data_IF_581078440104
#
_entry.id   IF_581078440104
#
_cell.length_a   1.000
_cell.length_b   1.000
_cell.length_c   1.000
_cell.angle_alpha   90.00
_cell.angle_beta   90.00
_cell.angle_gamma   90.00
#
_symmetry.space_group_name_H-M   'P 1'
#
loop_
_entity.id
_entity.type
_entity.pdbx_description
1 polymer ?
#
# COMPACT_ATOMS: atom_id res chain seq x y z
N UNK A 1 5.64 20.32 9.81
CA UNK A 1 4.30 20.18 9.28
C UNK A 1 4.14 19.64 8.21
N UNK A 2 5.23 19.52 7.39
CA UNK A 2 5.28 18.73 6.04
C UNK A 2 5.44 16.83 5.72
N UNK A 3 5.33 16.39 7.15
CA UNK A 3 5.95 15.02 7.91
C UNK A 3 4.33 14.64 8.22
N UNK A 4 3.29 15.37 8.67
CA UNK A 4 2.27 15.79 9.18
C UNK A 4 1.43 15.31 7.82
N UNK A 5 1.60 16.53 6.65
CA UNK A 5 0.89 16.28 5.76
C UNK A 5 0.94 14.54 4.99
N UNK A 6 2.20 14.70 4.69
CA UNK A 6 2.26 13.65 4.04
C UNK A 6 1.39 11.98 4.39
N UNK A 7 1.70 11.97 5.93
CA UNK A 7 1.02 11.06 6.64
C UNK A 7 -0.31 11.03 6.32
N UNK A 8 -1.28 12.25 6.44
CA UNK A 8 -2.04 12.43 5.59
C UNK A 8 -2.96 12.00 4.70
N UNK A 9 -1.76 12.55 3.71
CA UNK A 9 -1.93 12.28 2.42
C UNK A 9 -1.66 10.53 2.30
N UNK A 10 -1.54 9.88 3.00
CA UNK A 10 -1.12 8.46 3.03
C UNK A 10 -2.39 7.43 3.46
N UNK A 11 -3.24 8.55 4.74
CA UNK A 11 -3.96 7.87 5.41
C UNK A 11 -5.52 7.57 4.58
N UNK A 12 -5.54 9.05 4.07
CA UNK A 12 -6.75 9.77 3.29
C UNK A 12 -6.68 9.46 1.92
N UNK A 13 -5.56 8.75 1.25
CA UNK A 13 -5.41 8.73 0.02
C UNK A 13 -4.43 7.36 -0.34
N UNK A 14 -3.47 7.04 -0.24
CA UNK A 14 -3.22 6.15 -0.83
C UNK A 14 -3.02 4.68 -0.04
N UNK A 15 -3.49 5.03 1.29
CA UNK A 15 -3.70 3.65 2.13
C UNK A 15 -5.55 3.22 1.75
N UNK A 16 -6.33 4.05 1.45
CA UNK A 16 -7.66 3.51 1.18
C UNK A 16 -8.01 2.86 -0.21
N UNK A 17 -7.02 3.91 -1.16
CA UNK A 17 -7.03 3.47 -2.71
C UNK A 17 -6.26 2.16 -2.92
N UNK A 18 -5.55 2.20 -2.43
CA UNK A 18 -4.68 0.62 -2.88
C UNK A 18 -5.58 -0.70 -2.10
N UNK A 19 -6.18 -0.24 -0.66
CA UNK A 19 -6.98 -0.88 -0.32
C UNK A 19 -8.23 -1.74 -1.01
N UNK A 20 -8.72 -0.62 -1.70
CA UNK A 20 -9.97 -0.80 -2.55
C UNK A 20 -9.67 -1.76 -3.78
N UNK A 21 -8.25 -1.09 -3.92
CA UNK A 21 -7.03 -1.76 -5.25
C UNK A 21 -7.13 -3.65 -5.22
N UNK A 22 -6.83 -4.11 -3.55
CA UNK A 22 -6.52 -5.33 -3.03
C UNK A 22 -7.83 -6.14 -2.87
N UNK A 23 -9.03 -5.32 -3.00
CA UNK A 23 -10.00 -5.53 -2.76
C UNK A 23 -10.98 -6.23 -3.82
N UNK A 24 -10.60 -5.72 -5.27
CA UNK A 24 -11.68 -5.52 -6.90
C UNK A 24 -10.69 -6.86 -7.19
N UNK A 25 -9.21 -6.13 -7.10
CA UNK A 25 -8.25 -7.23 -7.90
C UNK A 25 -8.43 -8.82 -7.55
N UNK A 26 -8.11 -8.44 -6.00
CA UNK A 26 -8.10 -9.95 -5.28
C UNK A 26 -9.12 -10.69 -4.08
N UNK A 27 -9.93 -10.26 -3.96
CA UNK A 27 -10.71 -10.51 -2.64
C UNK A 27 -12.33 -10.16 -3.43
N UNK A 28 -12.73 -9.40 -4.31
CA UNK A 28 -14.36 -9.62 -4.29
C UNK A 28 -14.39 -11.03 -4.92
N UNK A 29 -15.54 -11.01 -4.56
CA UNK A 29 -16.30 -13.00 -4.92
C UNK A 29 -16.57 -13.14 -6.25
N UNK A 30 -16.93 -11.46 -6.92
CA UNK A 30 -16.83 -11.91 -8.58
C UNK A 30 -16.20 -10.62 -9.24
N UNK A 31 -15.25 -10.80 -10.27
CA UNK A 31 -14.73 -9.54 -11.09
C UNK A 31 -15.66 -8.32 -11.21
N UNK A 32 -15.40 -6.86 -11.20
CA UNK A 32 -16.19 -5.94 -11.23
C UNK A 32 -14.93 -5.12 -12.23
N UNK A 33 -15.12 -5.36 -13.58
CA UNK A 33 -14.01 -4.59 -14.01
C UNK A 33 -14.30 -3.27 -14.19
N UNK A 34 -14.93 -2.45 -14.08
CA UNK A 34 -15.29 -1.17 -14.10
C UNK A 34 -14.55 -1.13 -12.86
N UNK A 35 -14.45 -1.36 -11.38
CA UNK A 35 -14.01 -0.85 -9.90
C UNK A 35 -12.58 -1.11 -9.74
N UNK A 36 -12.24 -2.47 -11.00
CA UNK A 36 -10.77 -3.15 -10.98
C UNK A 36 -10.47 -1.88 -11.42
N UNK A 37 -10.47 -1.40 -12.33
CA UNK A 37 -9.97 0.00 -14.06
C UNK A 37 -9.86 0.93 -12.94
N UNK A 38 -10.90 1.00 -12.09
CA UNK A 38 -10.63 2.53 -11.57
C UNK A 38 -10.06 2.71 -10.54
N UNK A 39 -9.79 1.43 -9.63
CA UNK A 39 -8.68 1.86 -8.31
C UNK A 39 -7.55 1.14 -8.92
N UNK A 40 -6.88 0.23 -9.55
CA UNK A 40 -5.91 0.25 -10.61
C UNK A 40 -5.10 1.22 -11.14
N UNK A 41 -6.03 2.13 -11.89
CA UNK A 41 -5.75 3.50 -12.24
C UNK A 41 -5.49 4.38 -11.07
N UNK A 42 -6.55 4.62 -10.28
CA UNK A 42 -6.02 5.61 -8.78
C UNK A 42 -4.90 5.05 -8.33
N UNK A 43 -4.60 3.80 -7.43
CA UNK A 43 -3.52 3.65 -7.30
C UNK A 43 -2.03 3.87 -7.74
N UNK A 44 -2.28 3.76 -9.74
CA UNK A 44 -1.15 4.46 -10.35
C UNK A 44 -1.31 5.74 -10.33
N UNK A 45 -2.03 6.49 -9.89
CA UNK A 45 -2.26 7.91 -9.77
C UNK A 45 -0.96 8.35 -9.01
N UNK A 46 -1.64 7.74 -7.53
CA UNK A 46 -1.10 8.12 -6.42
C UNK A 46 0.38 7.92 -6.54
N UNK A 47 1.32 6.15 -7.12
CA UNK A 47 2.48 6.28 -7.05
C UNK A 47 2.94 7.36 -7.84
N UNK A 48 2.56 7.46 -8.66
CA UNK A 48 2.94 9.04 -10.00
C UNK A 48 3.47 9.97 -8.99
N UNK A 49 2.10 10.51 -8.36
CA UNK A 49 2.70 11.60 -7.11
C UNK A 49 3.46 11.16 -5.85
N UNK A 50 3.84 10.11 -5.68
CA UNK A 50 4.89 9.64 -4.66
C UNK A 50 6.25 10.13 -5.68
N UNK A 51 6.02 9.22 -6.77
CA UNK A 51 6.96 9.38 -7.61
C UNK A 51 7.54 10.85 -8.15
N UNK A 52 6.34 11.52 -8.51
CA UNK A 52 7.16 12.88 -8.57
C UNK A 52 7.30 13.87 -7.09
N UNK A 53 7.00 13.35 -5.79
CA UNK A 53 7.35 13.85 -5.12
C UNK A 53 8.81 13.64 -4.79
N UNK A 54 9.64 12.22 -4.95
CA UNK A 54 10.84 11.97 -4.50
C UNK A 54 11.82 12.60 -5.80
N UNK A 55 11.05 13.60 -6.38
CA UNK A 55 12.17 13.35 -7.56
C UNK A 55 13.51 14.31 -7.12
N UNK A 56 13.62 14.81 -6.19
CA UNK A 56 14.60 15.78 -5.74
C UNK A 56 15.07 15.16 -4.02
N UNK A 57 14.77 14.53 -3.76
CA UNK A 57 14.66 14.18 -1.90
C UNK A 57 14.61 12.57 -1.95
N UNK A 58 15.15 12.35 -1.00
CA UNK A 58 15.86 10.76 -0.65
C UNK A 58 14.44 10.26 -0.10
N UNK A 59 13.76 11.31 0.85
CA UNK A 59 12.10 10.43 1.62
C UNK A 59 11.52 11.47 1.75
N UNK A 60 9.99 10.95 1.81
CA UNK A 60 9.14 11.49 0.90
C UNK A 60 8.74 12.67 2.19
N UNK A 61 9.18 13.23 3.54
CA UNK A 61 9.14 14.35 3.54
C UNK A 61 10.61 14.96 4.19
N UNK A 62 11.44 14.86 2.95
CA UNK A 62 12.70 15.59 2.98
C UNK A 62 13.76 14.54 2.87
N UNK A 63 14.67 15.05 3.75
CA UNK A 63 15.99 14.41 3.46
C UNK A 63 16.10 13.38 4.89
N UNK A 64 15.54 13.41 5.28
CA UNK A 64 15.30 12.20 6.70
C UNK A 64 13.80 11.14 6.66
N UNK A 65 14.47 9.93 6.92
CA UNK A 65 13.57 8.66 7.04
C UNK A 65 12.54 9.12 8.29
N UNK A 66 10.99 9.22 8.01
CA UNK A 66 10.29 9.44 8.82
C UNK A 66 8.83 8.68 9.10
N UNK A 67 8.02 8.85 9.97
CA UNK A 67 6.65 8.01 10.24
C UNK A 67 5.59 8.27 8.74
N UNK A 68 5.93 9.44 7.79
CA UNK A 68 5.48 9.61 6.65
C UNK A 68 6.09 8.36 5.52
N UNK A 69 7.19 8.05 5.72
CA UNK A 69 7.49 7.19 4.90
C UNK A 69 7.45 5.44 5.20
N UNK A 70 7.29 5.43 6.65
CA UNK A 70 6.75 4.09 7.33
C UNK A 70 5.46 3.67 7.06
N UNK A 71 4.16 4.79 6.63
CA UNK A 71 2.85 4.74 6.91
C UNK A 71 3.10 4.66 4.62
N UNK A 72 3.63 4.67 4.01
CA UNK A 72 3.75 4.66 3.03
C UNK A 72 4.21 3.69 2.20
N UNK A 73 5.48 3.16 2.70
CA UNK A 73 6.16 1.95 2.15
C UNK A 73 5.32 0.77 2.19
N UNK A 74 4.44 0.44 3.26
CA UNK A 74 3.69 -0.98 3.09
C UNK A 74 3.05 -1.19 1.88
N UNK A 75 2.31 -0.01 1.60
CA UNK A 75 1.39 0.16 0.59
C UNK A 75 1.92 -0.15 -0.72
N UNK A 76 3.68 0.64 -1.08
CA UNK A 76 4.10 -0.04 -2.02
C UNK A 76 4.62 -1.62 -2.53
N UNK A 77 4.84 -2.02 -1.17
CA UNK A 77 5.39 -3.72 -0.89
C UNK A 77 4.93 -4.41 -1.92
N UNK A 78 3.20 -4.46 -1.78
CA UNK A 78 2.12 -5.29 -3.01
C UNK A 78 1.76 -4.45 -4.37
N UNK A 79 2.67 -4.15 -4.67
CA UNK A 79 2.81 -3.05 -5.95
C UNK A 79 2.03 -3.79 -7.34
N UNK A 80 2.99 -5.50 -7.17
CA UNK A 80 2.44 -6.27 -8.34
C UNK A 80 1.33 -6.75 -8.27
N UNK A 81 0.28 -7.09 -7.16
CA UNK A 81 -0.53 -7.44 -6.59
C UNK A 81 -1.73 -6.33 -7.06
N UNK A 82 -1.39 -4.98 -6.80
CA UNK A 82 -2.09 -3.66 -7.30
C UNK A 82 -2.01 -3.59 -8.93
N UNK A 83 -1.09 -4.24 -9.69
CA UNK A 83 -0.81 -4.20 -10.98
C UNK A 83 -0.24 -2.85 -11.13
N UNK A 84 0.80 -2.19 -10.18
CA UNK A 84 1.52 -1.60 -10.86
C UNK A 84 3.07 -1.61 -11.15
N UNK A 85 3.38 -1.73 -12.11
CA UNK A 85 4.98 -1.99 -11.91
C UNK A 85 6.01 -0.62 -11.33
N UNK A 86 6.94 -0.95 -11.04
CA UNK A 86 8.10 0.10 -10.36
C UNK A 86 8.83 0.91 -11.35
N UNK A 87 8.97 -0.26 -12.46
CA UNK A 87 10.14 0.70 -13.54
C UNK A 87 9.38 1.57 -13.77
N UNK A 88 7.88 2.29 -14.39
CA UNK A 88 6.78 3.16 -14.47
C UNK A 88 7.13 4.10 -13.53
N UNK A 89 8.12 3.96 -12.10
CA UNK A 89 8.23 5.16 -11.33
C UNK A 89 9.80 5.23 -10.99
N UNK A 90 10.25 5.24 -11.57
CA UNK A 90 12.05 5.25 -11.21
C UNK A 90 12.38 6.44 -9.52
N UNK A 91 12.13 6.96 -9.36
CA UNK A 91 12.05 7.98 -7.98
C UNK A 91 11.55 6.74 -6.82
N UNK A 92 10.23 6.82 -7.44
CA UNK A 92 9.75 5.45 -6.25
C UNK A 92 10.28 4.31 -6.03
N UNK A 93 10.82 4.02 -7.32
CA UNK A 93 11.73 2.82 -7.25
C UNK A 93 13.16 2.59 -5.87
N UNK A 94 13.46 3.83 -6.74
CA UNK A 94 14.76 4.35 -5.97
C UNK A 94 14.59 4.13 -4.56
N UNK A 95 13.37 4.98 -3.85
CA UNK A 95 13.26 5.02 -2.53
C UNK A 95 13.00 3.81 -1.93
N UNK A 96 12.51 2.68 -2.50
CA UNK A 96 11.33 1.86 -2.69
C UNK A 96 12.65 0.87 -2.11
N UNK A 97 13.68 0.75 -2.97
CA UNK A 97 15.05 -0.25 -2.78
C UNK A 97 16.08 0.47 -1.16
N UNK A 98 16.00 1.63 -0.90
CA UNK A 98 16.66 2.26 -0.28
C UNK A 98 15.71 1.82 1.13
N UNK A 99 14.33 1.83 1.19
CA UNK A 99 14.03 1.23 2.41
C UNK A 99 13.63 -0.44 2.62
N UNK A 100 13.85 -0.84 1.54
CA UNK A 100 13.85 -2.60 1.45
C UNK A 100 15.49 -3.41 2.05
N UNK A 101 16.61 -2.24 1.54
CA UNK A 101 17.88 -2.57 2.38
C UNK A 101 17.84 -1.73 3.59
N UNK A 102 17.17 -1.35 4.37
CA UNK A 102 17.26 -0.96 5.52
C UNK A 102 16.95 -1.99 6.72
N UNK A 103 18.01 -2.61 7.91
CA UNK A 103 18.11 -3.87 8.09
C UNK A 103 16.97 -3.27 9.50
N UNK A 104 16.48 -2.67 9.89
CA UNK A 104 14.90 -3.02 10.37
C UNK A 104 13.64 -2.92 9.41
N UNK A 105 13.49 -2.85 8.45
CA UNK A 105 12.74 -2.90 7.59
C UNK A 105 12.42 -4.36 7.23
N UNK A 106 13.78 -5.48 7.11
CA UNK A 106 14.10 -6.16 6.91
C UNK A 106 14.04 -7.58 8.08
N UNK A 107 14.43 -6.91 9.33
CA UNK A 107 13.57 -7.43 10.50
C UNK A 107 12.30 -7.39 10.21
N UNK A 108 11.70 -6.49 10.48
CA UNK A 108 10.13 -6.33 10.39
C UNK A 108 9.79 -7.64 10.02
N UNK A 109 9.78 -7.37 8.27
CA UNK A 109 9.14 -8.24 7.39
C UNK A 109 9.76 -9.63 7.84
N UNK A 110 10.71 -10.13 8.07
CA UNK A 110 10.59 -11.20 8.67
C UNK A 110 9.93 -12.06 9.61
N UNK A 111 9.50 -11.08 10.31
CA UNK A 111 7.84 -11.28 11.48
C UNK A 111 7.15 -11.92 10.16
N UNK A 112 6.66 -11.32 9.79
CA UNK A 112 5.24 -11.57 8.71
C UNK A 112 5.10 -13.42 8.62
N UNK A 113 6.28 -14.16 7.94
CA UNK A 113 6.02 -15.43 8.23
C UNK A 113 5.52 -16.39 9.09
N UNK A 114 5.89 -15.99 10.31
CA UNK A 114 6.18 -16.24 11.89
C UNK A 114 4.95 -15.99 11.98
N UNK A 115 4.19 -15.11 11.90
CA UNK A 115 2.99 -14.71 12.16
C UNK A 115 1.86 -15.06 11.18
N UNK A 116 1.96 -15.43 10.08
CA UNK A 116 0.97 -15.87 9.22
C UNK A 116 0.55 -16.96 9.32
N UNK A 117 -0.41 -17.76 9.90
CA UNK A 117 -0.70 -19.42 9.66
C UNK A 117 -0.59 -19.77 8.26
N UNK A 118 -1.07 -18.96 7.40
CA UNK A 118 -2.20 -19.56 6.25
C UNK A 118 -1.39 -18.49 5.05
N UNK A 119 -0.94 -18.77 3.90
CA UNK A 119 -0.54 -18.01 2.83
C UNK A 119 -2.19 -17.51 1.88
N UNK A 120 -3.17 -18.24 2.17
CA UNK A 120 -4.29 -17.76 1.89
C UNK A 120 -5.50 -17.55 3.00
N UNK A 121 -6.50 -16.84 2.60
CA UNK A 121 -7.69 -16.42 3.64
C UNK A 121 -8.45 -17.50 2.98
N UNK A 122 -9.06 -17.88 4.10
CA UNK A 122 -10.49 -18.65 4.43
C UNK A 122 -11.87 -18.14 4.38
N UNK A 123 -12.17 -18.94 3.54
CA UNK A 123 -13.98 -18.07 3.30
C UNK A 123 -14.77 -17.79 4.18
N UNK A 124 -14.63 -18.10 5.73
CA UNK A 124 -15.03 -18.15 7.26
C UNK A 124 -13.73 -16.83 7.15
N UNK A 125 -12.78 -16.47 7.29
CA UNK A 125 -11.97 -15.50 7.22
C UNK A 125 -12.36 -14.30 6.81
N UNK A 126 -12.87 -14.33 5.43
CA UNK A 126 -13.04 -13.45 4.29
C UNK A 126 -15.04 -12.67 4.71
N UNK A 127 -15.46 -13.91 5.54
CA UNK A 127 -16.65 -13.04 6.10
C UNK A 127 -16.39 -12.46 7.10
N UNK A 128 -15.79 -13.15 7.65
CA UNK A 128 -15.21 -11.86 9.10
C UNK A 128 -14.94 -10.69 9.22
N UNK A 129 -14.25 -10.37 7.88
CA UNK A 129 -13.08 -9.18 7.25
C UNK A 129 -14.41 -8.57 6.29
N UNK A 130 -14.92 -9.17 5.65
CA UNK A 130 -15.64 -8.30 4.44
C UNK A 130 -17.37 -8.19 5.09
N UNK A 131 -17.93 -8.65 5.72
CA UNK A 131 -19.01 -9.45 6.17
C UNK A 131 -19.59 -8.16 7.25
N UNK A 132 -19.04 -7.55 7.37
CA UNK A 132 -19.14 -6.55 8.95
C UNK A 132 -20.06 -5.29 8.00
N UNK A 133 -21.14 -5.13 8.77
CA UNK A 133 -22.33 -4.16 8.57
C UNK A 133 -22.49 -3.38 9.93
N UNK A 134 -23.94 -2.75 9.50
CA UNK A 134 -24.39 -1.86 11.12
C UNK A 134 -24.59 -2.62 12.15
N UNK A 135 -25.31 -3.90 11.67
CA UNK A 135 -25.73 -4.90 12.38
C UNK A 135 -24.93 -5.83 13.12
N UNK A 136 -23.91 -5.91 12.79
CA UNK A 136 -22.69 -6.38 13.22
C UNK A 136 -22.10 -5.88 14.35
N UNK A 137 -21.85 -4.81 13.97
CA UNK A 137 -20.78 -3.33 15.13
C UNK A 137 -21.97 -3.38 16.57
N UNK A 138 -21.16 -3.83 17.58
CA UNK A 138 -21.75 -3.65 18.96
C UNK A 138 -21.18 -3.03 19.61
#
# INVERSE_FOLDING_TARGET
VEVMQWLFWQVGGLGPMAGQNHHFVGYAGEPIPYAIDRYVRETGRLYAVLNKRLADRDYVAGDSYTIADMACYPWTVSHERQRQNLDDFPNLKRWYNAIADRPATQRAYALGPVYRAQATMTEAEKKILFGQSAATVR
#
